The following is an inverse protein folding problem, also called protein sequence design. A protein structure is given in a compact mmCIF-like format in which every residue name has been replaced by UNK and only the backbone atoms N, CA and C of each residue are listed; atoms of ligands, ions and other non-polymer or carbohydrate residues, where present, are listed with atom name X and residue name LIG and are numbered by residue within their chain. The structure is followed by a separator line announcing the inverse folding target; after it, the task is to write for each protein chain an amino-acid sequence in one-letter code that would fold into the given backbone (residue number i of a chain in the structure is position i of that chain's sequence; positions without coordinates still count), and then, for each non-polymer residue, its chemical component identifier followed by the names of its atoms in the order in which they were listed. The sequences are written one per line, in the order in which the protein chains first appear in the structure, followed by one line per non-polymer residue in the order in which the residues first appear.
data_IF_316331334519
#
_entry.id   IF_316331334519
#
_cell.length_a   1.000
_cell.length_b   1.000
_cell.length_c   1.000
_cell.angle_alpha   90.00
_cell.angle_beta   90.00
_cell.angle_gamma   90.00
#
_symmetry.space_group_name_H-M   'P 1'
#
loop_
_entity.id
_entity.type
_entity.pdbx_description
1 polymer ?
#
# COMPACT_ATOMS: atom_id res chain seq x y z
N UNK A 1 8.73 -14.33 -15.44
CA UNK A 1 8.05 -13.04 -14.69
C UNK A 1 7.24 -12.45 -15.41
N UNK A 2 7.40 -12.12 -17.18
CA UNK A 2 6.20 -11.74 -18.04
C UNK A 2 4.84 -12.37 -17.93
N UNK A 3 4.82 -13.67 -17.80
CA UNK A 3 3.69 -14.82 -17.37
C UNK A 3 3.03 -14.30 -16.04
N UNK A 4 4.10 -13.87 -15.50
CA UNK A 4 3.28 -14.44 -13.70
C UNK A 4 3.35 -12.80 -13.55
N UNK A 5 3.50 -11.85 -14.30
CA UNK A 5 2.76 -9.98 -14.57
C UNK A 5 1.85 -9.99 -15.80
N UNK A 6 1.54 -11.29 -16.35
CA UNK A 6 0.66 -11.48 -17.88
C UNK A 6 -0.89 -10.28 -17.06
N UNK A 7 -1.61 -10.61 -16.09
CA UNK A 7 -2.66 -10.62 -15.48
C UNK A 7 -2.28 -9.01 -14.94
N UNK A 8 -1.32 -8.80 -14.33
CA UNK A 8 -1.32 -7.20 -13.62
C UNK A 8 -1.32 -6.34 -14.47
N UNK A 9 -0.10 -6.51 -15.67
CA UNK A 9 0.20 -5.34 -16.81
C UNK A 9 -1.23 -5.18 -17.54
N UNK A 10 -1.80 -6.60 -18.09
CA UNK A 10 -3.10 -6.49 -18.92
C UNK A 10 -4.37 -5.63 -18.72
N UNK A 11 -4.84 -6.01 -17.22
CA UNK A 11 -5.77 -5.62 -16.07
C UNK A 11 -5.59 -4.13 -15.81
N UNK A 12 -3.98 -3.84 -15.66
CA UNK A 12 -3.65 -2.40 -15.67
C UNK A 12 -3.99 -1.58 -16.80
N UNK A 13 -3.62 -2.26 -18.08
CA UNK A 13 -3.99 -1.53 -19.24
C UNK A 13 -5.61 -1.15 -19.69
N UNK A 14 -6.50 -2.21 -19.27
CA UNK A 14 -7.68 -2.00 -19.53
C UNK A 14 -8.46 -0.91 -18.58
N UNK A 15 -7.70 -1.21 -17.62
CA UNK A 15 -8.25 0.10 -16.52
C UNK A 15 -7.87 1.22 -17.05
N UNK A 16 -6.36 1.48 -17.14
CA UNK A 16 -5.82 2.92 -18.00
C UNK A 16 -7.39 3.10 -18.94
N UNK A 17 -7.63 2.26 -19.90
CA UNK A 17 -8.12 2.78 -21.21
C UNK A 17 -9.74 3.20 -20.91
N UNK A 18 -10.18 2.66 -19.46
CA UNK A 18 -11.40 2.49 -19.38
C UNK A 18 -11.45 4.37 -18.38
N UNK A 19 -10.56 4.67 -17.74
CA UNK A 19 -10.63 5.52 -16.96
C UNK A 19 -10.17 7.04 -17.97
N UNK A 20 -9.50 6.64 -19.11
CA UNK A 20 -9.20 7.93 -19.89
C UNK A 20 -10.53 7.73 -21.05
N UNK A 21 -11.50 6.72 -20.98
CA UNK A 21 -12.60 7.08 -21.61
C UNK A 21 -14.27 7.95 -20.83
N UNK A 22 -13.58 7.90 -19.38
CA UNK A 22 -14.61 8.44 -18.51
C UNK A 22 -13.71 9.43 -17.49
N UNK A 23 -12.75 10.32 -17.84
CA UNK A 23 -12.15 11.09 -17.09
C UNK A 23 -12.82 12.29 -17.75
N UNK A 24 -12.79 13.53 -16.85
CA UNK A 24 -13.31 14.96 -16.82
C UNK A 24 -12.76 15.63 -18.12
N UNK A 25 -13.14 16.39 -19.20
CA UNK A 25 -12.46 16.92 -19.74
C UNK A 25 -11.54 17.97 -19.30
N UNK A 26 -10.45 17.58 -19.27
CA UNK A 26 -9.28 19.25 -19.07
C UNK A 26 -8.85 18.21 -17.68
N UNK A 27 -9.09 17.14 -16.85
CA UNK A 27 -8.59 16.49 -15.83
C UNK A 27 -7.96 15.07 -16.26
N UNK A 28 -6.81 15.12 -16.12
CA UNK A 28 -6.42 13.81 -16.30
C UNK A 28 -5.98 13.08 -15.03
N UNK A 29 -6.72 12.05 -14.53
CA UNK A 29 -6.62 11.07 -13.55
C UNK A 29 -5.19 10.61 -13.29
N UNK A 30 -4.93 11.09 -11.91
CA UNK A 30 -3.13 9.96 -11.75
C UNK A 30 -3.76 8.58 -11.70
N UNK A 31 -2.95 7.76 -12.76
CA UNK A 31 -3.14 6.44 -11.95
C UNK A 31 -1.54 5.40 -11.51
N UNK A 32 -1.68 4.42 -10.94
CA UNK A 32 -0.63 4.23 -10.43
C UNK A 32 -0.53 2.54 -10.49
N UNK A 33 0.62 1.94 -10.75
CA UNK A 33 0.69 0.49 -11.05
C UNK A 33 0.76 0.01 -9.78
N UNK A 34 1.33 -1.16 -9.18
CA UNK A 34 2.01 -1.88 -8.26
C UNK A 34 2.52 -3.35 -8.50
N UNK A 35 3.46 -3.68 -8.24
CA UNK A 35 4.16 -4.92 -8.22
C UNK A 35 4.38 -5.52 -6.62
N UNK A 36 4.68 -6.60 -6.65
CA UNK A 36 5.16 -7.72 -5.46
C UNK A 36 3.81 -7.58 -4.56
N UNK A 37 4.32 -8.09 -3.57
CA UNK A 37 2.56 -8.53 -2.32
C UNK A 37 3.59 -7.90 -1.37
N UNK A 38 2.44 -6.77 -0.28
CA UNK A 38 3.11 -6.04 0.86
C UNK A 38 3.07 -7.38 1.50
N UNK A 39 4.42 -7.58 2.34
CA UNK A 39 4.46 -8.17 3.29
C UNK A 39 5.19 -9.56 3.04
N UNK A 40 5.80 -10.24 1.49
CA UNK A 40 6.40 -10.68 1.13
C UNK A 40 7.57 -10.12 0.97
N UNK A 41 8.55 -10.91 -0.10
CA UNK A 41 9.87 -10.86 -0.46
C UNK A 41 9.79 -8.60 -1.29
N UNK A 42 10.63 -8.43 -0.91
CA UNK A 42 11.18 -7.11 -2.00
C UNK A 42 10.98 -6.98 -3.13
N UNK A 43 10.13 -5.89 -4.06
CA UNK A 43 10.29 -6.12 -5.53
C UNK A 43 11.47 -6.00 -6.46
N UNK A 44 11.85 -6.44 -7.20
CA UNK A 44 13.10 -6.21 -8.38
C UNK A 44 12.65 -5.67 -8.97
N UNK A 45 14.20 -5.06 -10.01
CA UNK A 45 14.04 -4.17 -11.35
C UNK A 45 13.52 -5.13 -12.59
N UNK A 46 13.78 -6.55 -12.30
CA UNK A 46 13.45 -7.80 -13.03
C UNK A 46 11.33 -7.62 -13.53
N UNK A 47 11.33 -7.61 -12.27
CA UNK A 47 9.55 -7.37 -11.99
C UNK A 47 9.08 -6.54 -12.46
N UNK A 48 10.14 -5.18 -11.96
CA UNK A 48 9.16 -3.86 -12.31
C UNK A 48 9.17 -4.14 -14.31
N UNK A 49 10.70 -4.36 -14.52
CA UNK A 49 10.60 -4.26 -16.14
C UNK A 49 9.33 -5.13 -16.76
N UNK A 50 9.19 -6.33 -16.11
CA UNK A 50 8.34 -7.52 -16.63
C UNK A 50 7.03 -6.51 -17.03
N UNK A 51 6.75 -5.78 -15.98
CA UNK A 51 5.02 -5.42 -15.66
C UNK A 51 5.38 -4.27 -16.36
N UNK A 52 6.28 -2.94 -16.78
CA UNK A 52 6.40 -2.00 -16.98
C UNK A 52 6.35 -2.47 -18.91
N UNK A 53 7.09 -3.21 -19.35
CA UNK A 53 7.04 -3.80 -20.73
C UNK A 53 5.82 -4.30 -21.08
N UNK A 54 5.65 -5.27 -20.51
CA UNK A 54 3.94 -5.66 -20.62
C UNK A 54 2.95 -4.63 -20.49
N UNK A 55 2.71 -3.95 -19.64
CA UNK A 55 2.27 -2.76 -19.60
C UNK A 55 2.30 -1.73 -20.56
N UNK A 56 2.86 -1.29 -21.42
CA UNK A 56 3.23 -0.32 -23.00
C UNK A 56 2.85 -1.60 -23.92
N UNK A 57 3.35 -2.61 -23.92
CA UNK A 57 2.55 -3.19 -25.09
C UNK A 57 1.08 -3.57 -25.05
N UNK A 58 0.64 -3.71 -24.15
CA UNK A 58 -0.52 -3.77 -23.89
C UNK A 58 -1.46 -2.42 -24.05
N UNK A 59 -0.96 -1.66 -23.39
CA UNK A 59 -1.79 -0.17 -23.41
C UNK A 59 -1.68 0.69 -25.46
N UNK A 60 -0.41 0.25 -25.80
CA UNK A 60 -0.62 0.19 -27.24
C UNK A 60 -1.20 -0.38 -27.95
N UNK A 61 -1.32 -1.53 -27.76
CA UNK A 61 -2.94 -2.33 -28.39
C UNK A 61 -4.03 -1.88 -27.99
N UNK A 62 -4.36 -0.80 -27.21
CA UNK A 62 -5.55 -0.70 -26.75
C UNK A 62 -5.90 0.75 -27.48
N UNK A 63 -4.47 2.34 -27.82
CA UNK A 63 -4.29 3.30 -28.38
C UNK A 63 -2.93 4.31 -27.56
N UNK A 64 -3.73 5.16 -28.16
CA UNK A 64 -2.30 6.25 -27.43
C UNK A 64 -2.76 7.07 -26.21
N UNK A 65 -2.73 6.52 -25.34
CA UNK A 65 -2.92 6.93 -24.19
C UNK A 65 -1.81 7.11 -22.92
N UNK A 66 -2.25 8.23 -22.01
CA UNK A 66 -1.50 8.73 -21.17
C UNK A 66 -1.51 7.69 -19.89
N UNK A 67 -0.43 7.12 -20.04
CA UNK A 67 0.17 6.08 -18.88
C UNK A 67 0.00 5.70 -17.59
N UNK A 68 0.68 4.86 -16.33
CA UNK A 68 0.95 5.50 -14.95
C UNK A 68 1.47 6.40 -15.06
N UNK A 69 1.60 7.34 -13.99
CA UNK A 69 1.89 8.48 -13.34
C UNK A 69 2.78 8.45 -12.20
N UNK A 70 3.03 6.53 -11.48
CA UNK A 70 3.54 5.90 -10.34
C UNK A 70 3.26 4.53 -9.96
N UNK A 71 4.25 4.00 -9.41
CA UNK A 71 4.81 2.29 -9.11
C UNK A 71 4.58 2.44 -7.78
N UNK A 72 3.51 1.74 -7.17
CA UNK A 72 4.09 0.82 -5.66
C UNK A 72 5.14 -0.15 -5.73
N UNK A 73 5.55 -0.24 -4.36
CA UNK A 73 6.82 -1.66 -4.47
C UNK A 73 6.63 -1.84 -3.54
N UNK A 74 7.09 -3.33 -3.50
CA UNK A 74 7.22 -3.74 -2.07
C UNK A 74 9.05 -3.32 -1.24
N UNK A 75 8.75 -3.11 -0.14
CA UNK A 75 10.57 -3.19 0.45
C UNK A 75 10.58 -3.37 1.95
N UNK A 76 10.08 -4.43 2.16
CA UNK A 76 10.09 -5.16 3.27
C UNK A 76 9.27 -4.98 4.37
N UNK A 77 8.22 -4.04 4.08
CA UNK A 77 6.99 -3.49 5.16
C UNK A 77 6.02 -4.25 5.17
N UNK A 78 4.92 -4.01 6.00
CA UNK A 78 3.37 -4.85 6.12
C UNK A 78 2.60 -3.54 6.57
N UNK A 79 1.60 -3.64 6.10
CA UNK A 79 0.27 -2.73 6.35
C UNK A 79 0.03 -2.57 7.99
N UNK A 80 0.55 -1.69 8.67
CA UNK A 80 -0.06 -1.56 9.55
C UNK A 80 0.89 -1.95 11.34
N UNK A 81 1.95 -2.48 10.64
CA UNK A 81 3.14 -2.94 11.42
C UNK A 81 2.24 -4.23 12.18
N UNK A 82 3.63 -4.98 13.24
CA UNK A 82 3.20 -6.24 13.93
C UNK A 82 3.13 -5.16 15.06
N UNK A 83 2.46 -5.26 16.03
CA UNK A 83 2.15 -5.19 17.31
C UNK A 83 2.44 -6.69 18.22
N UNK A 84 3.74 -6.50 19.08
CA UNK A 84 4.44 -7.28 19.88
C UNK A 84 3.43 -7.76 21.22
N UNK A 85 3.62 -8.49 21.98
CA UNK A 85 2.91 -9.02 23.18
C UNK A 85 2.71 -7.90 24.12
N UNK A 86 3.61 -6.99 24.51
CA UNK A 86 3.96 -6.33 25.53
C UNK A 86 3.17 -4.80 24.64
N UNK A 87 2.20 -4.71 23.66
CA UNK A 87 1.29 -3.62 22.80
C UNK A 87 2.15 -2.77 22.12
N UNK A 88 3.88 -3.08 22.40
CA UNK A 88 4.45 -2.07 21.09
C UNK A 88 4.63 -2.74 20.01
N UNK A 89 5.09 -1.60 18.82
CA UNK A 89 4.66 -1.89 17.53
C UNK A 89 6.26 -2.65 17.31
N UNK A 90 6.12 -3.28 16.56
CA UNK A 90 7.61 -4.11 15.71
C UNK A 90 8.34 -3.12 14.87
N UNK A 91 9.63 -2.64 15.10
CA UNK A 91 10.52 -1.84 14.11
C UNK A 91 10.58 -2.58 13.25
N UNK A 92 9.86 -2.27 11.87
CA UNK A 92 9.98 -3.02 11.03
C UNK A 92 10.74 -1.90 10.01
N UNK A 93 11.93 -2.76 8.99
CA UNK A 93 12.89 -1.65 8.40
C UNK A 93 12.11 -1.54 6.93
N UNK A 94 12.25 -0.33 6.28
CA UNK A 94 12.34 -0.17 5.18
C UNK A 94 13.14 -0.45 3.69
N UNK A 95 13.52 -0.85 2.99
CA UNK A 95 14.53 -1.23 2.48
C UNK A 95 14.66 0.46 1.14
N UNK A 96 14.98 1.08 2.00
CA UNK A 96 15.22 2.67 1.28
C UNK A 96 16.64 2.46 -0.10
N UNK A 97 16.93 1.32 -0.36
CA UNK A 97 17.77 1.18 -1.56
C UNK A 97 17.04 0.68 -2.56
N UNK A 98 16.61 -0.41 -2.07
CA UNK A 98 15.51 -0.99 -3.21
C UNK A 98 14.19 0.48 -3.71
N UNK A 99 13.80 0.98 -2.56
CA UNK A 99 13.01 2.43 -3.21
C UNK A 99 13.72 3.21 -4.05
N UNK A 100 14.77 3.55 -3.85
CA UNK A 100 16.05 4.13 -5.17
C UNK A 100 15.76 3.75 -6.25
N UNK A 101 16.68 2.48 -6.37
CA UNK A 101 16.67 2.14 -7.79
C UNK A 101 14.70 1.45 -8.50
N UNK A 102 14.00 0.85 -7.47
CA UNK A 102 12.93 1.24 -8.53
C UNK A 102 12.33 2.48 -8.55
N UNK A 103 12.35 3.55 -7.95
CA UNK A 103 12.08 5.12 -8.28
C UNK A 103 12.59 5.18 -9.49
N UNK A 104 13.99 5.18 -9.60
CA UNK A 104 14.66 5.57 -10.95
C UNK A 104 14.42 4.89 -11.96
N UNK A 105 14.36 3.22 -11.60
CA UNK A 105 13.58 2.56 -12.79
C UNK A 105 12.04 2.83 -13.30
N UNK A 106 11.67 3.33 -12.22
CA UNK A 106 10.22 3.78 -12.45
C UNK A 106 9.86 4.81 -13.41
N UNK A 107 10.99 6.04 -13.61
CA UNK A 107 10.81 6.92 -13.96
C UNK A 107 11.70 6.90 -15.82
N UNK A 108 12.80 5.70 -15.95
CA UNK A 108 12.55 5.29 -17.12
C UNK A 108 11.83 4.63 -18.12
N UNK A 109 10.61 4.13 -17.70
CA UNK A 109 9.18 4.38 -18.12
C UNK A 109 8.08 5.41 -18.23
N UNK A 110 8.51 6.72 -17.68
CA UNK A 110 7.98 7.57 -17.26
C UNK A 110 7.02 8.08 -16.49
N UNK A 111 6.87 7.12 -15.63
CA UNK A 111 6.46 7.20 -14.32
C UNK A 111 7.25 8.23 -13.51
N UNK A 112 6.56 8.78 -12.40
CA UNK A 112 7.24 10.12 -11.39
C UNK A 112 7.94 9.48 -10.45
N UNK A 113 8.09 8.22 -10.09
CA UNK A 113 8.76 7.51 -9.06
C UNK A 113 8.10 5.97 -8.55
N UNK A 114 8.87 5.92 -7.66
CA UNK A 114 8.29 4.81 -6.40
C UNK A 114 7.06 5.19 -5.48
N UNK A 115 6.16 4.27 -5.13
CA UNK A 115 5.05 4.78 -4.00
C UNK A 115 5.72 3.72 -2.59
N UNK A 116 5.99 4.36 -1.61
CA UNK A 116 5.60 3.43 -0.72
C UNK A 116 3.99 3.43 0.57
N UNK A 117 3.78 1.65 0.25
CA UNK A 117 2.84 1.05 1.10
C UNK A 117 3.37 1.25 2.65
N UNK A 118 2.40 0.93 3.17
CA UNK A 118 2.50 0.89 4.76
C UNK A 118 3.59 1.85 5.61
N UNK A 119 3.21 2.68 5.13
CA UNK A 119 4.83 3.90 5.73
C UNK A 119 4.56 4.06 7.52
N UNK A 120 3.09 4.02 8.04
CA UNK A 120 2.22 5.11 8.97
C UNK A 120 3.01 3.97 10.21
N UNK A 121 3.91 3.12 10.17
CA UNK A 121 4.04 2.55 11.61
C UNK A 121 5.99 2.30 11.53
N UNK A 122 6.77 3.34 10.89
CA UNK A 122 7.90 3.29 10.74
C UNK A 122 7.89 4.47 11.93
N UNK A 123 9.30 4.43 11.85
CA UNK A 123 10.11 5.06 13.01
C UNK A 123 9.80 6.60 11.80
N UNK A 124 10.12 7.45 13.02
CA UNK A 124 9.85 8.89 12.50
C UNK A 124 10.96 9.78 12.27
N UNK A 125 12.31 9.46 12.49
CA UNK A 125 13.52 9.18 11.44
C UNK A 125 13.21 8.93 10.13
N UNK A 126 13.04 8.40 9.95
CA UNK A 126 12.46 7.45 8.47
C UNK A 126 12.38 8.37 7.80
N UNK A 127 11.06 8.94 7.92
CA UNK A 127 10.36 9.84 7.13
C UNK A 127 11.36 11.18 6.22
N UNK A 128 12.49 11.80 6.58
CA UNK A 128 13.45 12.28 6.14
C UNK A 128 14.09 11.83 5.14
N UNK A 129 13.78 9.98 5.06
CA UNK A 129 14.50 9.21 4.24
C UNK A 129 13.82 9.36 2.92
N UNK A 130 12.55 9.26 2.55
CA UNK A 130 11.78 9.07 1.46
C UNK A 130 11.89 10.39 0.10
N UNK A 131 12.45 11.90 0.69
CA UNK A 131 12.90 12.44 -0.15
C UNK A 131 14.04 12.75 -0.84
N UNK A 132 14.92 11.86 0.23
CA UNK A 132 16.68 11.59 0.09
C UNK A 132 16.30 10.78 -1.22
N UNK A 133 15.54 9.94 -0.87
CA UNK A 133 15.96 8.48 -2.23
C UNK A 133 14.40 9.03 -3.59
N UNK A 134 13.97 9.82 -3.33
CA UNK A 134 12.72 10.56 -4.61
C UNK A 134 11.76 9.45 -4.49
N UNK A 135 11.61 8.98 -3.17
CA UNK A 135 9.90 8.51 -3.37
C UNK A 135 9.38 9.74 -3.77
N UNK A 136 8.22 9.52 -4.24
CA UNK A 136 6.94 10.35 -5.00
C UNK A 136 6.01 10.37 -3.97
N UNK A 137 6.02 9.18 -3.20
CA UNK A 137 3.99 9.09 -2.64
C UNK A 137 4.81 8.30 -1.71
N UNK A 138 4.25 8.60 -0.55
CA UNK A 138 4.11 7.36 0.67
C UNK A 138 2.45 7.68 1.58
N UNK A 139 1.97 6.33 1.74
CA UNK A 139 0.68 6.05 2.14
C UNK A 139 0.78 5.96 4.05
N UNK A 140 -0.22 6.48 4.43
CA UNK A 140 -0.22 7.15 5.72
C UNK A 140 -1.73 6.44 6.05
N UNK A 141 -2.00 5.72 6.54
CA UNK A 141 -3.53 4.99 7.21
C UNK A 141 -3.79 4.39 8.66
N UNK A 142 -2.99 3.27 8.73
CA UNK A 142 -2.86 2.67 10.22
C UNK A 142 -2.87 3.74 11.48
N UNK A 143 -1.53 4.49 11.12
CA UNK A 143 -1.37 5.75 12.26
C UNK A 143 -1.69 6.31 12.44
N UNK A 144 -2.57 7.06 11.93
CA UNK A 144 -3.73 8.10 11.63
C UNK A 144 -5.15 8.01 12.38
N UNK A 145 -5.45 6.17 11.97
CA UNK A 145 -6.86 5.55 12.54
C UNK A 145 -6.01 5.36 14.39
N UNK A 146 -5.05 5.08 14.64
CA UNK A 146 -4.84 4.63 15.76
C UNK A 146 -4.50 5.58 16.70
N UNK A 147 -4.34 6.95 16.28
CA UNK A 147 -4.14 8.55 16.78
C UNK A 147 -5.33 8.64 17.02
N UNK A 148 -6.79 8.70 16.51
CA UNK A 148 -7.54 9.07 16.92
C UNK A 148 -8.80 8.23 17.72
N UNK A 149 -8.33 6.91 17.57
CA UNK A 149 -8.82 5.99 18.73
C UNK A 149 -8.43 5.72 19.51
N UNK A 150 -6.88 5.83 19.81
CA UNK A 150 -6.26 5.60 21.09
C UNK A 150 -6.07 6.67 22.25
N UNK A 151 -6.64 7.62 20.98
CA UNK A 151 -7.11 9.13 22.01
C UNK A 151 -7.36 8.74 23.37
N UNK A 152 -7.49 10.04 24.29
CA UNK A 152 -7.99 9.68 25.91
C UNK A 152 -9.54 10.11 25.83
N UNK A 153 -9.75 11.26 24.72
CA UNK A 153 -10.75 11.76 24.59
C UNK A 153 -12.00 11.18 23.90
N UNK A 154 -11.36 10.05 23.08
CA UNK A 154 -12.27 8.86 22.12
C UNK A 154 -13.17 8.47 23.26
N UNK A 155 -14.94 9.07 22.90
CA UNK A 155 -15.56 7.87 23.33
C UNK A 155 -15.45 6.69 24.03
N UNK A 156 -15.14 6.66 25.13
CA UNK A 156 -15.32 5.12 25.65
C UNK A 156 -16.37 3.78 25.10
N UNK A 157 -17.61 4.92 25.27
CA UNK A 157 -18.63 4.14 24.57
C UNK A 157 -18.90 3.53 23.68
N UNK A 158 -18.11 4.32 22.64
CA UNK A 158 -18.15 3.68 21.30
C UNK A 158 -16.94 3.17 21.21
N UNK A 159 -15.63 2.82 21.95
CA UNK A 159 -14.64 1.90 21.89
C UNK A 159 -15.69 0.60 22.54
N UNK A 160 -16.16 0.66 23.27
CA UNK A 160 -16.64 -0.69 23.57
C UNK A 160 -17.65 -1.51 22.01
N UNK A 161 -18.46 -0.35 21.87
CA UNK A 161 -19.41 -0.99 20.35
C UNK A 161 -18.32 -1.56 19.16
N UNK A 162 -17.05 -0.49 19.04
CA UNK A 162 -16.08 -1.70 18.14
C UNK A 162 -15.64 -2.69 18.48
N UNK A 163 -15.33 -3.11 19.76
CA UNK A 163 -14.81 -4.22 20.11
C UNK A 163 -16.02 -5.47 20.05
N UNK A 164 -17.03 -4.94 20.70
CA UNK A 164 -18.33 -5.98 20.74
C UNK A 164 -19.07 -6.25 18.89
N UNK A 165 -18.46 -5.04 18.35
CA UNK A 165 -18.88 -5.73 16.94
C UNK A 165 -17.55 -6.65 16.22
N UNK A 166 -15.91 -6.41 16.60
CA UNK A 166 -15.16 -7.58 16.56
C UNK A 166 -15.12 -8.56 16.95
N UNK A 167 -16.10 -8.90 18.35
CA UNK A 167 -15.72 -9.97 18.77
C UNK A 167 -16.76 -10.96 17.82
N UNK A 168 -17.87 -10.83 17.37
CA UNK A 168 -18.11 -11.53 16.32
C UNK A 168 -17.50 -11.75 15.09
N UNK A 169 -16.42 -11.51 14.63
CA UNK A 169 -15.65 -11.67 13.88
C UNK A 169 -15.37 -13.33 13.66
N UNK A 170 -15.17 -14.12 12.22
CA UNK A 170 -14.91 -15.80 12.73
C UNK A 170 -13.77 -15.62 13.44
N UNK A 171 -13.81 -17.20 14.11
CA UNK A 171 -12.99 -17.24 15.19
C UNK A 171 -11.40 -17.37 14.96
N UNK A 172 -11.35 -17.38 13.37
CA UNK A 172 -10.01 -17.47 12.72
C UNK A 172 -9.31 -16.46 12.44
N UNK A 173 -9.85 -15.62 13.30
CA UNK A 173 -9.24 -14.41 12.96
C UNK A 173 -8.21 -14.18 14.39
N UNK A 174 -9.39 -14.70 15.51
CA UNK A 174 -8.80 -14.66 16.84
C UNK A 174 -7.21 -15.54 17.12
N UNK A 175 -5.78 -15.69 16.90
CA UNK A 175 -5.30 -17.04 16.59
C UNK A 175 -4.93 -17.05 18.18
N UNK A 176 -4.97 -18.12 18.09
CA UNK A 176 -4.67 -18.62 20.06
C UNK A 176 -3.62 -18.22 20.61
N UNK A 177 -2.54 -17.50 20.14
CA UNK A 177 -1.43 -17.06 20.32
C UNK A 177 -1.12 -15.75 20.68
N UNK A 178 -2.93 -14.76 20.14
CA UNK A 178 -3.05 -13.73 20.25
C UNK A 178 -3.49 -13.01 20.98
N UNK A 179 -3.19 -12.02 22.22
CA UNK A 179 -3.80 -11.00 23.09
C UNK A 179 -4.30 -10.50 22.10
N UNK A 180 -5.82 -9.85 22.98
CA UNK A 180 -7.14 -9.05 22.92
C UNK A 180 -7.12 -7.80 22.38
N UNK A 181 -5.97 -7.52 22.68
CA UNK A 181 -5.29 -6.42 22.40
C UNK A 181 -4.49 -6.68 20.97
N UNK A 182 -4.00 -7.45 20.50
CA UNK A 182 -3.44 -7.62 19.53
C UNK A 182 -4.61 -7.82 18.15
N UNK A 183 -6.07 -8.58 19.03
CA UNK A 183 -6.51 -8.46 17.91
C UNK A 183 -7.32 -6.96 17.95
N UNK A 184 -7.88 -6.61 18.50
CA UNK A 184 -8.53 -5.39 18.37
C UNK A 184 -7.65 -4.53 17.24
N UNK A 185 -6.57 -4.45 17.69
CA UNK A 185 -5.44 -3.43 17.22
C UNK A 185 -5.62 -3.92 15.66
N UNK A 186 -5.47 -5.17 15.53
CA UNK A 186 -5.34 -5.65 13.67
C UNK A 186 -6.80 -5.50 13.11
N UNK A 187 -7.56 -5.58 14.12
CA UNK A 187 -8.74 -5.85 12.78
C UNK A 187 -10.01 -4.41 13.33
N UNK A 188 -9.59 -3.65 14.32
CA UNK A 188 -10.22 -1.82 14.28
C UNK A 188 -10.49 -1.68 12.77
N UNK A 189 -9.94 -1.99 11.99
CA UNK A 189 -9.75 -1.14 10.19
C UNK A 189 -11.10 -1.41 9.62
N UNK A 190 -11.36 -3.43 10.23
CA UNK A 190 -13.12 -3.44 10.10
C UNK A 190 -14.45 -2.87 10.69
N UNK A 191 -14.32 -2.69 11.60
CA UNK A 191 -14.94 -1.49 12.38
C UNK A 191 -15.24 -0.04 11.53
N UNK A 192 -14.61 0.63 10.94
CA UNK A 192 -14.79 1.82 9.83
C UNK A 192 -16.04 1.08 9.47
N UNK A 193 -17.13 1.87 9.68
CA UNK A 193 -18.36 2.15 8.53
C UNK A 193 -19.95 1.38 9.04
N UNK A 194 -19.54 0.21 9.79
CA UNK A 194 -20.47 -0.53 10.37
C UNK A 194 -22.20 0.04 11.47
N UNK A 195 -21.67 1.32 11.90
CA UNK A 195 -22.43 2.19 12.71
C UNK A 195 -21.81 3.60 12.38
#
# INVERSE_FOLDING_TARGET
LDEQQFHNYSRSAEITQYIREVEPKGVTISLGGEIGEVGEKNSTPEELDAYMQGYERALKERGDFAGLSKISVQTGTSHGGVVLPDGSIAKVAVDFDTLAVLGERAREYGAGGAVQHGASTLPDDFFNKFPEVETLEIHLATGFMNLFLDNADFPANLTEKLHKFLDVAPPDEHKPNMTDAQFYYKARKKAMGPF
#
